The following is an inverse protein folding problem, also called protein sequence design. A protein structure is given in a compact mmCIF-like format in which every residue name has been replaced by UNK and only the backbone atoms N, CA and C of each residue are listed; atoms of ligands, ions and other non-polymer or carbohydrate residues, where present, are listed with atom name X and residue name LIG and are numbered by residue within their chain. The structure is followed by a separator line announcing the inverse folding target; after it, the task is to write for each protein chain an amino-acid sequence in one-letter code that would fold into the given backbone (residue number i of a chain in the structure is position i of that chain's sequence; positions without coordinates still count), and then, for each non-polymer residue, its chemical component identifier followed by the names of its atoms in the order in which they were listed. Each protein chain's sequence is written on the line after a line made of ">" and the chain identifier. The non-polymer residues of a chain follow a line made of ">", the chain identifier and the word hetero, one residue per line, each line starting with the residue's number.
data_IF_799523685319
#
_entry.id   IF_799523685319
#
_cell.length_a   1.000
_cell.length_b   1.000
_cell.length_c   1.000
_cell.angle_alpha   90.00
_cell.angle_beta   90.00
_cell.angle_gamma   90.00
#
_symmetry.space_group_name_H-M   'P 1'
#
loop_
_entity.id
_entity.type
_entity.pdbx_description
1 polymer ?
#
# COMPACT_ATOMS: atom_id res chain seq x y z
N UNK A 1 -11.69 -7.23 9.83
CA UNK A 1 -10.01 -6.54 9.86
C UNK A 1 -10.08 -5.65 9.35
N UNK A 2 -8.31 -4.25 9.63
CA UNK A 2 -7.91 -3.20 9.08
C UNK A 2 -6.19 -4.10 9.24
N UNK A 3 -5.50 -3.82 8.59
CA UNK A 3 -3.71 -3.75 8.16
C UNK A 3 -3.42 -2.95 7.90
N UNK A 4 -2.31 -2.29 8.62
CA UNK A 4 -1.43 -1.07 8.22
C UNK A 4 0.10 -1.81 8.08
N UNK A 5 0.34 -1.36 6.43
CA UNK A 5 1.68 -1.71 6.37
C UNK A 5 2.60 -0.45 5.64
N UNK A 6 3.22 -0.63 6.61
CA UNK A 6 4.45 0.74 6.59
C UNK A 6 5.66 -0.08 6.17
N UNK A 7 6.40 0.07 4.67
CA UNK A 7 7.67 -0.09 3.64
C UNK A 7 8.03 1.39 3.53
N UNK A 8 9.39 0.67 3.54
CA UNK A 8 10.42 2.15 3.09
C UNK A 8 10.43 2.31 1.92
N UNK A 9 10.83 3.18 1.03
CA UNK A 9 10.87 3.68 -0.73
C UNK A 9 12.39 3.20 -0.97
N UNK A 10 12.57 2.53 -1.87
CA UNK A 10 13.65 1.93 -2.34
C UNK A 10 14.11 3.02 -3.64
N UNK A 11 12.88 3.09 -4.33
CA UNK A 11 13.05 3.70 -5.86
C UNK A 11 12.76 5.65 -6.13
N UNK A 12 12.06 5.99 -4.83
CA UNK A 12 11.94 6.99 -5.20
C UNK A 12 12.00 8.04 -3.84
N UNK A 13 12.75 8.86 -4.17
CA UNK A 13 13.11 9.88 -3.05
C UNK A 13 11.98 10.20 -2.35
N UNK A 14 11.23 9.77 -1.42
CA UNK A 14 9.82 10.47 -0.57
C UNK A 14 9.80 10.90 0.83
N UNK A 15 9.94 12.65 1.04
CA UNK A 15 10.03 13.08 2.10
C UNK A 15 9.14 12.96 3.22
N UNK A 16 7.80 12.74 2.82
CA UNK A 16 6.63 11.77 3.60
C UNK A 16 6.54 10.47 3.53
N UNK A 17 5.55 10.29 3.54
CA UNK A 17 4.03 8.98 3.01
C UNK A 17 3.62 8.97 1.59
N UNK A 18 3.76 8.42 1.20
CA UNK A 18 2.08 8.23 0.33
C UNK A 18 1.62 6.59 0.17
N UNK A 19 0.30 6.89 -0.24
CA UNK A 19 -0.61 5.95 -0.44
C UNK A 19 -0.36 5.39 -1.59
N UNK A 20 -0.76 4.29 -2.00
CA UNK A 20 -1.14 3.61 -3.08
C UNK A 20 -2.30 4.57 -4.01
N UNK A 21 -2.18 4.53 -5.38
CA UNK A 21 -3.22 4.92 -6.47
C UNK A 21 -4.47 3.48 -6.72
N UNK A 22 -3.85 2.54 -6.22
CA UNK A 22 -4.33 0.85 -6.10
C UNK A 22 -5.52 0.87 -5.84
N UNK A 23 -6.99 0.19 -6.06
CA UNK A 23 -7.61 -0.19 -4.92
C UNK A 23 -8.06 -1.60 -4.29
N UNK A 24 -7.17 -2.40 -5.01
CA UNK A 24 -7.14 -3.82 -4.92
C UNK A 24 -4.98 -4.15 -5.13
N UNK A 25 -4.55 -4.75 -4.01
CA UNK A 25 -3.24 -5.56 -4.56
C UNK A 25 -3.67 -6.88 -4.50
N UNK A 26 -2.63 -7.63 -6.13
CA UNK A 26 -3.42 -9.13 -6.44
C UNK A 26 -2.13 -9.48 -5.43
N UNK A 27 -2.24 -10.53 -5.06
CA UNK A 27 -1.01 -12.20 -4.35
C UNK A 27 -1.50 -12.82 -5.28
N UNK A 28 -0.54 -14.15 -5.10
CA UNK A 28 -0.72 -15.64 -5.84
C UNK A 28 -2.09 -16.34 -4.86
N UNK A 29 -2.45 -15.88 -3.20
CA UNK A 29 -3.53 -16.60 -3.24
C UNK A 29 -4.77 -16.07 -3.16
N UNK A 30 -5.16 -14.89 -2.76
CA UNK A 30 -5.90 -13.88 -3.28
C UNK A 30 -5.42 -12.16 -3.64
N UNK A 31 -6.84 -11.69 -4.13
CA UNK A 31 -6.81 -10.35 -4.02
C UNK A 31 -7.05 -9.15 -2.33
N UNK A 32 -5.87 -8.82 -2.21
CA UNK A 32 -6.26 -7.48 -1.18
C UNK A 32 -6.77 -6.11 -1.22
N UNK A 33 -8.33 -5.86 -0.42
CA UNK A 33 -9.06 -4.93 -0.94
C UNK A 33 -8.13 -3.46 -0.07
N UNK A 34 -7.60 -2.61 -0.63
CA UNK A 34 -7.45 -1.52 -0.04
C UNK A 34 -8.69 -0.75 0.61
N UNK A 35 -8.40 -0.42 2.19
CA UNK A 35 -9.48 0.53 2.51
C UNK A 35 -9.59 1.70 2.44
N UNK A 36 -9.79 2.29 0.97
CA UNK A 36 -10.43 3.32 0.49
C UNK A 36 -10.82 4.74 1.23
N UNK A 37 -11.57 4.71 2.05
CA UNK A 37 -12.07 5.46 3.11
C UNK A 37 -10.78 5.64 4.19
N UNK A 38 -10.11 4.33 4.70
CA UNK A 38 -8.62 5.35 5.34
C UNK A 38 -8.12 5.74 4.75
N UNK A 39 -7.87 5.65 3.54
CA UNK A 39 -6.64 5.90 1.97
C UNK A 39 -6.99 7.55 2.36
N UNK A 40 -8.28 8.24 2.20
CA UNK A 40 -8.62 9.30 1.68
C UNK A 40 -8.41 10.51 3.05
N UNK A 41 -9.07 9.78 3.78
CA UNK A 41 -8.69 10.52 5.59
C UNK A 41 -7.47 10.55 5.63
N UNK A 42 -6.19 9.65 5.74
CA UNK A 42 -4.71 10.10 5.92
C UNK A 42 -4.52 10.90 4.51
N UNK A 43 -4.85 10.97 3.18
CA UNK A 43 -5.02 12.10 2.36
C UNK A 43 -5.20 13.41 2.77
N UNK A 44 -6.10 13.53 3.31
CA UNK A 44 -7.27 14.52 4.57
C UNK A 44 -6.28 15.36 5.00
N UNK A 45 -5.33 14.66 5.66
CA UNK A 45 -4.38 15.75 6.83
C UNK A 45 -3.26 16.38 6.19
N UNK A 46 -3.06 15.84 5.21
CA UNK A 46 -2.27 17.00 3.94
C UNK A 46 -0.38 16.53 4.53
N UNK A 47 -0.83 15.44 4.90
CA UNK A 47 0.79 14.53 5.26
C UNK A 47 1.19 13.29 4.77
N UNK A 48 0.34 12.85 3.61
CA UNK A 48 0.34 11.99 2.64
C UNK A 48 0.16 12.35 1.27
N UNK A 49 0.85 11.99 0.18
CA UNK A 49 1.37 11.97 -1.18
C UNK A 49 0.34 10.55 -1.90
N UNK A 50 -0.27 10.77 -2.86
CA UNK A 50 -0.44 9.93 -3.87
C UNK A 50 0.53 9.23 -4.97
N UNK A 51 1.19 7.97 -4.40
CA UNK A 51 2.37 7.58 -5.27
C UNK A 51 1.63 6.74 -6.71
N UNK A 52 2.09 7.23 -7.84
CA UNK A 52 1.82 7.20 -9.31
C UNK A 52 2.18 5.38 -9.13
N UNK A 53 1.14 4.63 -10.18
CA UNK A 53 0.77 3.32 -10.55
C UNK A 53 2.31 2.34 -10.76
N UNK A 54 3.48 3.47 -11.45
CA UNK A 54 5.04 2.73 -11.75
C UNK A 54 5.25 2.68 -10.66
N UNK A 55 5.62 3.49 -9.45
CA UNK A 55 6.33 3.63 -8.80
C UNK A 55 6.01 2.30 -7.42
N UNK A 56 4.63 2.35 -7.48
CA UNK A 56 4.17 1.26 -6.72
C UNK A 56 4.14 -0.04 -7.36
N UNK A 57 4.11 -0.28 -8.75
CA UNK A 57 4.52 -1.96 -8.91
C UNK A 57 6.12 -2.30 -8.93
N UNK A 58 6.81 -1.09 -8.97
CA UNK A 58 8.11 -1.44 -9.17
C UNK A 58 8.54 -1.33 -7.23
N UNK A 59 7.93 -0.91 -5.86
CA UNK A 59 8.64 -1.03 -5.00
C UNK A 59 7.99 -2.51 -4.02
N UNK A 60 8.82 -3.01 -3.72
CA UNK A 60 8.88 -4.17 -3.04
C UNK A 60 8.67 -4.60 -1.54
N UNK A 61 8.86 -3.38 -1.07
CA UNK A 61 8.82 -3.27 0.66
C UNK A 61 7.97 -3.44 1.08
N UNK A 62 7.01 -3.12 0.57
CA UNK A 62 4.90 -3.73 1.14
C UNK A 62 4.91 -4.69 0.04
N UNK A 63 5.11 -4.97 -0.70
CA UNK A 63 4.40 -6.08 -1.73
C UNK A 63 4.69 -7.34 -1.02
N UNK A 64 6.44 -7.47 -0.30
CA UNK A 64 6.35 -9.02 0.15
C UNK A 64 5.98 -9.37 1.40
N UNK A 65 5.02 -8.32 1.92
CA UNK A 65 4.31 -8.47 3.17
C UNK A 65 2.95 -9.27 2.61
N UNK A 66 2.37 -8.77 1.31
CA UNK A 66 1.35 -8.92 1.10
C UNK A 66 0.35 -10.43 0.95
N UNK A 67 1.33 -11.75 0.49
CA UNK A 67 1.27 -13.03 0.55
C UNK A 67 1.63 -13.86 1.67
N UNK A 68 1.88 -12.98 2.90
CA UNK A 68 1.77 -13.40 4.31
C UNK A 68 0.88 -13.29 5.00
N UNK A 69 0.12 -11.65 4.79
CA UNK A 69 -1.02 -11.43 5.39
C UNK A 69 -2.24 -12.41 5.08
N UNK A 70 -2.61 -12.27 3.56
CA UNK A 70 -2.85 -13.04 3.03
C UNK A 70 -3.30 -14.74 3.46
N UNK A 71 -1.75 -14.92 3.56
CA UNK A 71 -2.32 -16.58 4.23
C UNK A 71 -2.72 -16.71 5.88
N UNK A 72 -2.36 -15.70 6.54
CA UNK A 72 -2.03 -15.55 8.33
C UNK A 72 -3.93 -14.96 8.35
N UNK A 73 -4.63 -14.39 7.19
CA UNK A 73 -5.95 -13.92 7.56
C UNK A 73 -6.95 -14.82 6.51
N UNK A 74 -6.94 -15.86 6.05
CA UNK A 74 -7.68 -17.00 5.71
C UNK A 74 -9.09 -17.67 6.31
#
# INVERSE_FOLDING_TARGET
>A
RRIFILGPSHHVRLPGCALSSATTYRTPLYDLKIDEEVCRELEETGQFEWMDMNTDEDEHSIEMQLPFIAKVME
#
